data_IF_610720321724
#
_entry.id   IF_610720321724
#
_cell.length_a   1.000
_cell.length_b   1.000
_cell.length_c   1.000
_cell.angle_alpha   90.00
_cell.angle_beta   90.00
_cell.angle_gamma   90.00
#
_symmetry.space_group_name_H-M   'P 1'
#
loop_
_entity.id
_entity.type
_entity.pdbx_description
1 polymer ?
#
# COMPACT_ATOMS: atom_id res chain seq x y z
N UNK A 1 -4.05 -9.63 13.40
CA UNK A 1 -3.04 -9.81 12.41
C UNK A 1 -2.69 -11.28 12.87
N UNK A 2 -4.00 -12.37 12.95
CA UNK A 2 -2.96 -14.13 12.88
C UNK A 2 -2.25 -14.88 11.70
N UNK A 3 -2.76 -14.25 10.45
CA UNK A 3 -1.97 -14.70 9.06
C UNK A 3 -1.12 -13.90 8.97
N UNK A 4 -1.15 -12.85 8.87
CA UNK A 4 0.35 -12.11 8.90
C UNK A 4 1.46 -12.77 9.99
N UNK A 5 1.39 -12.97 11.33
CA UNK A 5 2.20 -13.53 11.77
C UNK A 5 3.01 -15.02 11.83
N UNK A 6 1.41 -15.69 11.17
CA UNK A 6 1.77 -17.18 11.07
C UNK A 6 2.34 -16.86 9.73
N UNK A 7 2.81 -16.17 8.69
CA UNK A 7 3.34 -16.15 7.28
C UNK A 7 5.10 -15.65 7.78
N UNK A 8 5.50 -14.95 8.59
CA UNK A 8 6.42 -14.37 8.86
C UNK A 8 7.07 -15.08 10.16
N UNK A 9 6.00 -15.89 10.70
CA UNK A 9 7.02 -16.70 11.59
C UNK A 9 7.37 -18.30 10.38
N UNK A 10 6.90 -18.65 10.11
CA UNK A 10 7.02 -19.35 8.75
C UNK A 10 8.06 -18.85 7.65
N UNK A 11 8.11 -17.90 7.33
CA UNK A 11 9.83 -17.00 6.54
C UNK A 11 10.90 -17.07 7.24
N UNK A 12 10.33 -17.02 8.63
CA UNK A 12 11.99 -16.65 9.67
C UNK A 12 12.18 -18.63 9.96
N UNK A 13 11.06 -18.98 10.47
CA UNK A 13 11.55 -20.76 10.29
C UNK A 13 12.29 -21.25 8.70
N UNK A 14 12.06 -21.17 7.82
CA UNK A 14 12.45 -21.38 6.03
C UNK A 14 13.82 -20.64 6.48
N UNK A 15 13.91 -19.59 6.84
CA UNK A 15 15.52 -18.92 7.12
C UNK A 15 16.55 -19.55 8.00
N UNK A 16 15.78 -19.82 8.72
CA UNK A 16 17.04 -19.81 9.83
C UNK A 16 16.82 -21.77 10.16
N UNK A 17 15.88 -22.47 9.71
CA UNK A 17 15.78 -24.05 10.12
C UNK A 17 15.87 -24.77 8.70
N UNK A 18 15.82 -24.43 7.51
CA UNK A 18 15.93 -24.83 6.53
C UNK A 18 17.22 -26.23 6.45
N UNK A 19 17.89 -25.52 6.76
CA UNK A 19 19.49 -26.17 6.61
C UNK A 19 20.06 -25.54 5.74
N UNK A 20 19.54 -24.65 4.46
CA UNK A 20 19.98 -24.46 3.27
C UNK A 20 20.03 -22.47 3.40
N UNK A 21 19.71 -22.06 4.46
CA UNK A 21 19.87 -20.19 4.70
C UNK A 21 20.76 -20.07 6.38
N UNK A 22 20.78 -19.02 6.20
CA UNK A 22 22.12 -18.62 7.29
C UNK A 22 21.91 -19.23 8.55
N UNK A 23 22.98 -19.92 9.16
CA UNK A 23 23.08 -20.26 10.61
C UNK A 23 22.59 -19.10 11.49
N UNK A 24 22.50 -19.53 12.60
CA UNK A 24 21.98 -18.75 13.74
C UNK A 24 23.54 -18.37 14.22
N UNK A 25 24.46 -17.48 13.79
CA UNK A 25 25.77 -16.90 13.85
C UNK A 25 25.30 -15.96 14.96
N UNK A 26 26.27 -15.59 15.67
CA UNK A 26 26.22 -14.46 16.49
C UNK A 26 26.75 -13.53 15.72
N UNK A 27 26.14 -12.83 15.22
CA UNK A 27 26.66 -11.42 14.29
C UNK A 27 25.83 -10.74 14.96
N UNK A 28 26.20 -9.08 15.45
CA UNK A 28 25.51 -8.33 15.62
C UNK A 28 25.20 -7.45 14.16
N UNK A 29 24.37 -8.28 13.22
CA UNK A 29 24.07 -7.31 12.15
C UNK A 29 23.23 -7.81 12.13
N UNK A 30 21.61 -6.98 11.86
CA UNK A 30 20.65 -6.92 11.32
C UNK A 30 20.45 -7.90 9.68
N UNK A 31 19.04 -8.62 10.16
CA UNK A 31 19.23 -9.61 9.19
C UNK A 31 18.34 -8.71 7.63
N UNK A 32 18.99 -8.49 6.66
CA UNK A 32 18.40 -7.52 5.91
C UNK A 32 17.11 -7.94 4.97
N UNK A 33 16.81 -9.10 4.79
CA UNK A 33 15.78 -9.93 4.43
C UNK A 33 14.35 -9.47 4.57
N UNK A 34 14.39 -8.30 6.44
CA UNK A 34 13.25 -8.29 6.36
C UNK A 34 12.70 -6.90 5.69
N UNK A 35 13.75 -6.14 5.58
CA UNK A 35 14.05 -4.85 5.22
C UNK A 35 14.06 -4.19 4.01
N UNK A 36 14.49 -5.41 2.90
CA UNK A 36 14.29 -5.51 1.57
C UNK A 36 13.08 -5.66 1.20
N UNK A 37 12.07 -6.37 2.24
CA UNK A 37 10.53 -5.81 1.83
C UNK A 37 9.89 -5.06 1.67
N UNK A 38 10.13 -3.63 2.73
CA UNK A 38 9.89 -2.78 2.36
C UNK A 38 9.81 -1.77 1.17
N UNK A 39 10.86 -1.47 0.35
CA UNK A 39 10.97 -1.03 -1.05
C UNK A 39 9.90 -1.92 -1.78
N UNK A 40 10.11 -3.36 -1.51
CA UNK A 40 8.89 -4.40 -2.62
C UNK A 40 7.70 -3.43 -2.51
N UNK A 41 7.38 -3.46 -1.05
CA UNK A 41 5.85 -2.43 -0.64
C UNK A 41 5.77 -1.47 -1.31
N UNK A 42 6.86 -0.35 -1.44
CA UNK A 42 6.33 -0.05 -1.98
C UNK A 42 6.16 0.30 -3.58
N UNK A 43 6.70 -0.64 -4.09
CA UNK A 43 6.88 -0.84 -5.60
C UNK A 43 5.55 -1.34 -5.91
N UNK A 44 4.63 -1.97 -4.98
CA UNK A 44 3.70 -2.46 -5.11
C UNK A 44 2.33 -1.52 -4.17
N UNK A 45 2.79 -0.42 -3.90
CA UNK A 45 1.86 0.46 -3.66
C UNK A 45 0.99 0.41 -2.70
N UNK A 46 1.80 -0.75 -1.72
CA UNK A 46 0.64 -0.80 -0.53
C UNK A 46 -0.24 -2.27 -0.89
N UNK A 47 -0.90 -2.25 -2.12
CA UNK A 47 -1.86 -3.34 -2.44
C UNK A 47 -1.25 -4.73 -2.30
N UNK A 48 -2.22 -5.45 -1.57
CA UNK A 48 -1.63 -7.53 -1.36
C UNK A 48 -1.27 -7.96 -3.07
N UNK A 49 -1.64 -7.76 -3.63
CA UNK A 49 -1.85 -8.21 -4.93
C UNK A 49 -0.68 -7.68 -6.00
N UNK A 50 -0.38 -6.24 -6.22
CA UNK A 50 0.32 -5.63 -6.43
C UNK A 50 1.79 -6.18 -5.53
N UNK A 51 2.11 -6.50 -5.02
CA UNK A 51 3.46 -6.66 -3.68
C UNK A 51 3.63 -7.88 -3.78
N UNK A 52 2.54 -9.17 -3.82
CA UNK A 52 2.57 -10.25 -4.32
C UNK A 52 3.55 -10.47 -5.99
N UNK A 53 2.81 -9.86 -6.79
CA UNK A 53 4.00 -9.90 -7.98
C UNK A 53 5.33 -8.93 -7.89
N UNK A 54 5.64 -7.78 -7.36
CA UNK A 54 6.78 -6.93 -7.21
C UNK A 54 7.45 -7.98 -6.58
N UNK A 55 7.70 -8.76 -5.53
CA UNK A 55 8.02 -9.73 -4.99
C UNK A 55 8.70 -10.77 -5.76
N UNK A 56 7.97 -11.28 -6.23
CA UNK A 56 8.10 -12.48 -7.49
C UNK A 56 8.74 -11.82 -8.37
N UNK A 57 8.70 -11.05 -8.96
CA UNK A 57 9.89 -10.03 -9.91
C UNK A 57 11.10 -9.87 -9.46
N UNK A 58 11.06 -8.81 -8.23
CA UNK A 58 11.99 -8.62 -7.49
C UNK A 58 13.41 -9.77 -7.34
N UNK A 59 12.41 -10.98 -6.68
CA UNK A 59 13.16 -12.10 -6.26
C UNK A 59 14.14 -13.01 -7.60
N UNK A 60 13.34 -12.78 -8.42
CA UNK A 60 13.52 -13.08 -9.88
C UNK A 60 15.03 -12.14 -10.69
N UNK A 61 15.07 -11.46 -10.45
CA UNK A 61 16.13 -10.39 -10.90
C UNK A 61 17.39 -10.85 -9.56
N UNK A 62 16.56 -10.92 -8.61
CA UNK A 62 18.14 -11.30 -7.33
C UNK A 62 18.60 -12.58 -7.87
N UNK A 63 17.92 -13.85 -8.30
CA UNK A 63 17.99 -15.27 -8.11
C UNK A 63 19.07 -15.36 -9.90
N UNK A 64 18.27 -14.72 -10.84
CA UNK A 64 19.03 -14.46 -11.77
C UNK A 64 20.20 -13.79 -11.95
N UNK A 65 20.70 -12.93 -11.04
CA UNK A 65 21.75 -11.69 -10.94
C UNK A 65 22.47 -13.36 -10.43
N UNK A 66 21.96 -13.63 -9.22
CA UNK A 66 23.07 -14.36 -8.45
C UNK A 66 23.91 -15.83 -9.78
N UNK A 67 23.07 -15.94 -10.84
CA UNK A 67 23.89 -16.64 -11.41
C UNK A 67 24.14 -16.15 -12.71
N UNK A 68 24.37 -14.42 -12.93
CA UNK A 68 24.77 -13.79 -13.75
C UNK A 68 26.63 -13.75 -13.21
N UNK A 69 26.77 -13.99 -11.64
CA UNK A 69 27.92 -14.25 -11.52
C UNK A 69 29.04 -15.27 -11.39
N UNK A 70 27.96 -16.18 -12.19
CA UNK A 70 29.04 -17.19 -12.62
C UNK A 70 29.98 -16.93 -13.95
N UNK A 71 29.18 -15.96 -14.99
CA UNK A 71 29.81 -15.39 -15.76
C UNK A 71 30.71 -14.29 -15.40
N UNK A 72 31.64 -13.94 -14.72
CA UNK A 72 32.04 -13.41 -14.04
C UNK A 72 31.44 -11.46 -13.87
N UNK A 73 30.32 -11.52 -14.06
CA UNK A 73 29.94 -10.22 -13.85
C UNK A 73 29.48 -9.97 -12.30
N UNK A 74 29.87 -9.01 -11.69
CA UNK A 74 30.51 -7.84 -10.33
C UNK A 74 28.47 -8.47 -9.81
N UNK A 75 28.35 -8.25 -8.44
CA UNK A 75 26.90 -8.53 -8.09
C UNK A 75 25.94 -7.07 -7.90
N UNK A 76 26.86 -6.07 -7.74
CA UNK A 76 26.84 -4.25 -8.18
C UNK A 76 25.60 -4.21 -9.14
N UNK A 77 26.26 -4.87 -10.40
CA UNK A 77 24.59 -4.81 -11.11
C UNK A 77 23.39 -4.53 -10.86
N UNK A 78 23.75 -6.03 -10.27
CA UNK A 78 21.76 -6.53 -9.73
C UNK A 78 21.83 -4.90 -8.55
N UNK A 79 22.57 -5.22 -7.67
CA UNK A 79 22.00 -3.91 -6.89
C UNK A 79 22.00 -2.83 -7.39
N UNK A 80 22.40 -2.37 -8.80
CA UNK A 80 22.16 -0.70 -9.27
C UNK A 80 20.70 -1.15 -9.82
N UNK A 81 20.65 -2.33 -10.56
CA UNK A 81 19.37 -2.00 -11.00
C UNK A 81 17.95 -2.73 -9.93
N UNK A 82 17.88 -3.32 -8.95
CA UNK A 82 16.88 -3.29 -8.01
C UNK A 82 16.86 -1.27 -7.66
N UNK A 83 18.06 -1.52 -7.40
CA UNK A 83 18.03 0.47 -6.48
C UNK A 83 17.29 1.07 -8.01
N UNK A 84 17.64 1.30 -8.89
CA UNK A 84 16.91 2.10 -10.14
C UNK A 84 15.21 1.71 -10.03
N UNK A 85 14.87 0.39 -10.01
CA UNK A 85 13.60 0.41 -9.52
C UNK A 85 12.79 0.61 -8.71
N UNK A 86 13.26 0.46 -7.57
CA UNK A 86 12.68 1.18 -6.30
C UNK A 86 13.06 2.67 -6.33
N UNK A 87 13.38 3.65 -6.72
CA UNK A 87 14.50 4.57 -6.75
C UNK A 87 12.76 5.21 -8.09
N UNK A 88 12.78 5.01 -8.88
CA UNK A 88 11.82 4.90 -10.05
C UNK A 88 10.27 5.10 -9.42
N UNK A 89 10.18 3.64 -8.98
CA UNK A 89 8.63 3.47 -8.17
C UNK A 89 8.04 4.44 -6.58
N UNK A 90 9.14 4.65 -5.89
CA UNK A 90 9.51 5.97 -4.86
C UNK A 90 9.28 7.25 -5.59
N UNK A 91 9.85 7.61 -6.87
CA UNK A 91 9.69 8.57 -7.31
C UNK A 91 8.19 8.83 -7.90
N UNK A 92 7.50 8.13 -8.49
CA UNK A 92 6.45 7.94 -9.11
C UNK A 92 5.38 8.19 -7.65
N UNK A 93 5.41 7.76 -7.18
CA UNK A 93 4.44 7.74 -5.49
C UNK A 93 4.55 9.18 -4.76
N UNK A 94 5.45 9.54 -4.82
CA UNK A 94 6.16 10.70 -4.06
C UNK A 94 5.69 12.03 -5.26
N UNK A 95 5.80 12.05 -6.46
CA UNK A 95 5.16 12.83 -7.85
C UNK A 95 4.06 12.65 -7.44
N UNK A 96 2.87 11.48 -7.40
CA UNK A 96 1.72 11.53 -7.48
C UNK A 96 1.08 12.25 -5.87
N UNK A 97 1.91 11.96 -4.99
CA UNK A 97 1.29 12.86 -3.65
C UNK A 97 1.83 14.40 -4.03
N UNK A 98 2.97 14.66 -4.37
CA UNK A 98 2.71 16.03 -5.16
C UNK A 98 2.19 17.49 -5.55
N UNK A 99 2.19 16.44 -6.90
CA UNK A 99 0.55 16.44 -8.06
C UNK A 99 -0.29 16.94 -6.54
N UNK A 100 -1.43 15.55 -6.09
CA UNK A 100 -2.31 15.78 -5.33
C UNK A 100 -2.01 17.13 -4.16
N UNK A 101 -1.43 17.66 -4.01
CA UNK A 101 -0.73 18.38 -3.09
C UNK A 101 -1.32 20.43 -3.39
N UNK A 102 -0.60 19.83 -4.91
CA UNK A 102 -0.90 21.13 -5.83
C UNK A 102 -2.20 21.64 -6.52
N UNK A 103 -2.65 20.67 -6.60
CA UNK A 103 -4.35 20.60 -7.21
C UNK A 103 -5.23 21.08 -6.04
N UNK A 104 -4.68 20.05 -4.80
CA UNK A 104 -5.54 20.65 -3.42
C UNK A 104 -5.59 21.90 -2.96
N UNK A 105 -4.47 22.57 -3.10
CA UNK A 105 -4.06 23.79 -2.84
C UNK A 105 -4.73 24.78 -4.10
N UNK A 106 -5.38 24.62 -4.92
CA UNK A 106 -6.21 25.28 -6.07
C UNK A 106 -7.30 25.48 -5.43
N UNK A 107 -7.95 24.25 -5.25
CA UNK A 107 -9.42 24.18 -5.50
C UNK A 107 -9.54 25.28 -3.69
N UNK A 108 -8.57 25.33 -2.91
CA UNK A 108 -9.18 25.92 -1.82
C UNK A 108 -9.36 27.55 -2.09
N UNK A 109 -8.87 28.12 -3.13
CA UNK A 109 -9.41 29.30 -3.70
C UNK A 109 -10.64 29.81 -4.79
N UNK A 110 -11.39 28.47 -5.27
CA UNK A 110 -12.03 28.83 -5.97
C UNK A 110 -13.59 28.35 -4.88
N UNK A 111 -13.81 27.54 -3.74
CA UNK A 111 -14.62 27.21 -2.58
C UNK A 111 -15.52 28.56 -2.22
N UNK A 112 -14.69 29.58 -2.26
CA UNK A 112 -15.33 30.82 -1.86
C UNK A 112 -15.64 31.86 -2.53
N UNK A 113 -16.09 31.79 -4.10
CA UNK A 113 -17.06 32.87 -4.89
C UNK A 113 -17.82 31.36 -5.45
N UNK A 114 -19.10 30.74 -5.05
CA UNK A 114 -20.30 30.73 -5.72
C UNK A 114 -21.11 29.56 -4.65
N UNK A 115 -21.81 30.01 -3.21
CA UNK A 115 -22.66 29.70 -3.39
C UNK A 115 -23.85 30.71 -2.78
N UNK A 116 -24.04 32.06 -3.13
CA UNK A 116 -25.13 32.66 -2.83
C UNK A 116 -26.40 31.78 -3.93
N UNK A 117 -26.83 30.62 -2.94
CA UNK A 117 -28.27 29.75 -3.02
C UNK A 117 -28.99 30.22 -1.77
N UNK A 118 -29.87 31.31 -1.54
CA UNK A 118 -31.37 31.43 -0.77
C UNK A 118 -31.96 29.85 0.01
N UNK A 119 -31.64 29.63 0.97
CA UNK A 119 -32.39 29.72 1.98
C UNK A 119 -34.09 28.60 1.67
N UNK A 120 -33.85 27.72 2.44
CA UNK A 120 -35.06 27.19 2.55
C UNK A 120 -34.97 25.56 4.05
N UNK A 121 -34.84 26.43 4.69
CA UNK A 121 -35.43 25.60 6.04
C UNK A 121 -36.73 26.44 6.34
N UNK A 122 -37.68 25.44 6.78
CA UNK A 122 -38.06 24.35 7.15
C UNK A 122 -39.25 23.51 6.76
N UNK A 123 -39.13 22.64 6.85
CA UNK A 123 -40.30 21.27 6.72
C UNK A 123 -40.82 21.22 7.98
N UNK A 124 -42.25 22.04 8.65
CA UNK A 124 -42.81 22.02 9.59
C UNK A 124 -44.47 22.21 8.61
N UNK A 125 -45.46 21.11 8.53
CA UNK A 125 -46.52 21.05 8.70
C UNK A 125 -47.28 20.32 9.32
N UNK A 126 -47.87 20.00 10.79
CA UNK A 126 -48.60 19.25 10.99
C UNK A 126 -49.98 20.49 10.53
N UNK A 127 -51.32 19.31 10.85
CA UNK A 127 -52.99 19.67 11.00
C UNK A 127 -52.92 20.62 9.41
N UNK A 128 -54.48 19.54 9.13
CA UNK A 128 -56.00 19.35 8.71
C UNK A 128 -56.09 18.29 8.05
N UNK A 129 -56.65 17.57 9.30
CA UNK A 129 -58.23 17.27 9.70
C UNK A 129 -59.43 17.29 8.27
N UNK A 130 -59.48 15.70 8.03
CA UNK A 130 -60.76 15.54 7.51
C UNK A 130 -61.11 14.05 7.93
N UNK A 131 -62.62 14.42 8.64
CA UNK A 131 -63.26 12.73 9.14
C UNK A 131 -63.96 12.17 8.32
N UNK A 132 -64.90 11.37 8.14
CA UNK A 132 -65.35 9.81 9.35
C UNK A 132 -65.36 9.24 8.41
N UNK A 133 -65.21 7.93 9.62
CA UNK A 133 -66.51 6.26 9.66
C UNK A 133 -65.23 5.39 10.13
N UNK A 134 -65.49 5.08 11.65
CA UNK A 134 -66.80 4.05 11.47
C UNK A 134 -66.32 2.78 11.61
N UNK A 135 -66.37 1.57 12.38
CA UNK A 135 -66.35 1.80 13.64
C UNK A 135 -65.71 0.71 14.38
N UNK A 136 -66.54 0.17 14.89
CA UNK A 136 -66.79 -1.12 16.00
C UNK A 136 -65.00 -1.67 16.20
N UNK A 137 -64.48 -1.98 17.57
CA UNK A 137 -65.13 -3.06 18.72
C UNK A 137 -64.32 -3.07 19.65
N UNK A 138 -65.22 -3.30 20.78
CA UNK A 138 -65.08 -3.50 22.55
C UNK A 138 -63.53 -4.12 23.06
#
# INVERSE_FOLDING_TARGET
MVIAGALSGVAGGLIYLSGAGKYISVVDVLSPEGFNGIPVALLGLSNPIGIFFAALFISNITVGGFFLQRYNFVPEVINIITAAIIYFSAFSLAFKYFIDRLILKKSKTEDAVGTDTVTSEPENKETDVENPQGGDDL
#
